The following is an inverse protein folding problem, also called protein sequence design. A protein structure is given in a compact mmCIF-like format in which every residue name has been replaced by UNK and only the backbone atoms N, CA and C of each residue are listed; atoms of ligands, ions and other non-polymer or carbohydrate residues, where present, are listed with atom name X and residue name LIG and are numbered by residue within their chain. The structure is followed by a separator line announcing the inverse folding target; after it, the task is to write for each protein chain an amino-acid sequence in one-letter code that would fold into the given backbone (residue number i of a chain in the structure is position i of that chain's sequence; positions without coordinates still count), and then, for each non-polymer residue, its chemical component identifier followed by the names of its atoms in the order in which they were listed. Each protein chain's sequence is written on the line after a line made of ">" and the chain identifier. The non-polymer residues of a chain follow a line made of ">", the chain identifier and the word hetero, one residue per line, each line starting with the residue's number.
data_IF_882479475195
#
_entry.id   IF_882479475195
#
_cell.length_a   1.000
_cell.length_b   1.000
_cell.length_c   1.000
_cell.angle_alpha   90.00
_cell.angle_beta   90.00
_cell.angle_gamma   90.00
#
_symmetry.space_group_name_H-M   'P 1'
#
loop_
_entity.id
_entity.type
_entity.pdbx_description
1 polymer ?
#
# COMPACT_ATOMS: atom_id res chain seq x y z
N UNK A 1 -67.67 -123.29 22.02
CA UNK A 1 -67.49 -122.28 21.90
C UNK A 1 -66.44 -121.46 23.13
N UNK A 2 -66.62 -121.63 24.19
CA UNK A 2 -65.21 -121.28 24.95
C UNK A 2 -64.28 -121.95 24.93
N UNK A 3 -63.60 -123.07 24.79
CA UNK A 3 -62.55 -123.31 24.11
C UNK A 3 -61.96 -122.22 22.80
N UNK A 4 -63.12 -122.13 21.81
CA UNK A 4 -62.38 -121.38 20.67
C UNK A 4 -61.87 -119.98 21.09
N UNK A 5 -62.16 -119.62 22.00
CA UNK A 5 -61.49 -118.37 22.42
C UNK A 5 -60.25 -118.54 23.53
N UNK A 6 -60.44 -119.78 23.99
CA UNK A 6 -58.76 -120.27 24.86
C UNK A 6 -57.91 -120.15 23.85
N UNK A 7 -58.08 -120.09 22.49
CA UNK A 7 -57.12 -120.71 21.87
C UNK A 7 -56.71 -119.49 20.95
N UNK A 8 -57.17 -118.25 21.25
CA UNK A 8 -56.57 -117.10 20.81
C UNK A 8 -55.18 -116.65 21.66
N UNK A 9 -54.44 -116.57 21.02
CA UNK A 9 -53.38 -115.60 21.60
C UNK A 9 -53.82 -114.52 21.79
N UNK A 10 -54.82 -113.83 22.51
CA UNK A 10 -54.88 -112.65 22.95
C UNK A 10 -54.27 -112.33 23.76
N UNK A 11 -53.28 -112.84 24.73
CA UNK A 11 -52.15 -112.69 25.76
C UNK A 11 -51.09 -111.73 25.08
N UNK A 12 -50.68 -113.02 24.15
CA UNK A 12 -49.19 -112.07 23.21
C UNK A 12 -49.59 -110.98 23.10
N UNK A 13 -50.82 -110.72 21.87
CA UNK A 13 -50.97 -109.62 21.72
C UNK A 13 -50.98 -108.29 22.04
N UNK A 14 -51.62 -108.90 23.41
CA UNK A 14 -52.16 -107.53 24.06
C UNK A 14 -50.21 -107.30 25.02
N UNK A 15 -49.48 -108.22 25.40
CA UNK A 15 -47.97 -108.37 25.76
C UNK A 15 -47.60 -107.06 25.29
N UNK A 16 -47.23 -107.30 23.40
CA UNK A 16 -46.74 -106.84 22.63
C UNK A 16 -47.22 -105.46 22.23
N UNK A 17 -48.84 -105.66 22.54
CA UNK A 17 -49.55 -103.87 22.40
C UNK A 17 -48.65 -103.30 24.00
N UNK A 18 -48.76 -103.72 24.77
CA UNK A 18 -48.12 -103.11 26.67
C UNK A 18 -46.76 -102.46 25.97
N UNK A 19 -46.24 -103.54 25.38
CA UNK A 19 -44.32 -103.30 25.20
C UNK A 19 -44.65 -101.98 24.21
N UNK A 20 -45.16 -101.98 23.38
CA UNK A 20 -45.40 -100.94 22.00
C UNK A 20 -45.74 -99.86 23.14
N UNK A 21 -46.96 -99.80 23.91
CA UNK A 21 -47.30 -98.38 24.78
C UNK A 21 -46.28 -97.86 26.16
N UNK A 22 -45.53 -98.94 26.12
CA UNK A 22 -44.67 -98.49 26.85
C UNK A 22 -43.27 -97.82 26.21
N UNK A 23 -42.83 -98.29 24.95
CA UNK A 23 -41.40 -97.70 24.08
C UNK A 23 -42.14 -96.67 23.37
N UNK A 24 -43.15 -96.37 23.19
CA UNK A 24 -44.26 -94.45 22.66
C UNK A 24 -44.05 -94.03 23.77
N UNK A 25 -44.75 -94.23 24.63
CA UNK A 25 -44.51 -93.47 26.00
C UNK A 25 -42.95 -92.52 26.58
N UNK A 26 -41.62 -93.69 26.66
CA UNK A 26 -40.76 -93.29 26.90
C UNK A 26 -40.48 -92.68 25.53
N UNK A 27 -40.23 -92.79 24.38
CA UNK A 27 -40.30 -92.08 23.27
C UNK A 27 -41.02 -90.48 23.95
N UNK A 28 -42.21 -90.27 23.88
CA UNK A 28 -42.99 -89.15 24.23
C UNK A 28 -42.07 -88.32 25.04
N UNK A 29 -41.68 -88.99 26.30
CA UNK A 29 -41.21 -88.42 27.28
C UNK A 29 -39.80 -87.82 26.85
N UNK A 30 -38.86 -88.70 26.19
CA UNK A 30 -37.97 -88.03 25.52
C UNK A 30 -37.78 -86.87 24.60
N UNK A 31 -38.90 -86.60 23.92
CA UNK A 31 -39.18 -85.78 22.91
C UNK A 31 -39.72 -84.65 23.58
N UNK A 32 -40.59 -84.79 24.57
CA UNK A 32 -41.35 -83.53 25.45
C UNK A 32 -40.26 -83.30 26.33
N UNK A 33 -39.22 -83.72 26.66
CA UNK A 33 -37.78 -82.71 27.48
C UNK A 33 -36.88 -82.25 26.24
N UNK A 34 -36.80 -82.74 25.18
CA UNK A 34 -36.31 -81.72 24.42
C UNK A 34 -36.55 -81.07 23.97
N UNK A 35 -37.69 -81.21 23.55
CA UNK A 35 -38.76 -79.70 23.33
C UNK A 35 -38.81 -78.34 24.50
N UNK A 36 -38.79 -78.78 25.59
CA UNK A 36 -38.81 -77.79 26.76
C UNK A 36 -37.44 -77.04 26.55
N UNK A 37 -36.36 -78.07 26.89
CA UNK A 37 -34.79 -77.42 26.43
C UNK A 37 -34.85 -76.53 25.36
N UNK A 38 -35.54 -76.55 24.19
CA UNK A 38 -35.65 -75.86 22.89
C UNK A 38 -36.24 -74.79 22.85
N UNK A 39 -37.16 -74.94 23.92
CA UNK A 39 -38.18 -73.70 24.30
C UNK A 39 -37.80 -72.39 25.26
N UNK A 40 -36.73 -72.64 25.99
CA UNK A 40 -35.64 -72.01 27.32
C UNK A 40 -34.61 -71.11 26.50
N UNK A 41 -34.37 -72.33 25.15
CA UNK A 41 -33.15 -71.31 24.49
C UNK A 41 -34.04 -70.45 23.25
N UNK A 42 -35.00 -70.85 22.84
CA UNK A 42 -35.69 -69.82 22.15
C UNK A 42 -36.40 -68.33 23.12
N UNK A 43 -36.47 -68.26 23.92
CA UNK A 43 -36.99 -67.47 25.23
C UNK A 43 -35.27 -66.51 25.12
N UNK A 44 -34.53 -67.15 25.67
CA UNK A 44 -33.17 -66.71 25.80
C UNK A 44 -32.97 -65.92 24.91
N UNK A 45 -33.00 -66.37 23.39
CA UNK A 45 -32.62 -65.58 21.79
C UNK A 45 -33.27 -64.48 21.75
N UNK A 46 -34.95 -64.69 22.11
CA UNK A 46 -35.74 -63.70 22.13
C UNK A 46 -35.30 -62.57 22.83
N UNK A 47 -34.87 -63.17 23.96
CA UNK A 47 -34.25 -61.95 25.03
C UNK A 47 -33.08 -61.10 24.27
N UNK A 48 -31.81 -61.81 23.92
CA UNK A 48 -31.24 -61.60 23.52
C UNK A 48 -31.23 -60.16 22.16
N UNK A 49 -32.11 -60.70 21.20
CA UNK A 49 -32.83 -60.26 20.36
C UNK A 49 -33.22 -58.50 20.70
N UNK A 50 -33.65 -58.56 21.94
CA UNK A 50 -34.79 -57.37 21.84
C UNK A 50 -33.74 -56.47 23.13
N UNK A 51 -32.50 -57.48 23.37
CA UNK A 51 -31.85 -56.06 23.99
C UNK A 51 -30.84 -55.93 23.03
N UNK A 52 -30.54 -56.16 21.82
CA UNK A 52 -29.75 -56.01 20.95
C UNK A 52 -30.66 -54.89 19.85
N UNK A 53 -31.70 -54.76 19.75
CA UNK A 53 -32.62 -53.89 19.05
C UNK A 53 -32.41 -52.33 20.05
N UNK A 54 -32.50 -52.44 21.18
CA UNK A 54 -32.77 -51.61 22.44
C UNK A 54 -31.17 -50.90 22.05
N UNK A 55 -30.30 -51.17 22.25
CA UNK A 55 -28.67 -50.76 21.91
C UNK A 55 -28.64 -50.61 20.20
N UNK A 56 -29.07 -50.60 19.48
CA UNK A 56 -29.06 -50.66 18.41
C UNK A 56 -29.82 -48.98 18.18
N UNK A 57 -30.70 -49.03 18.39
CA UNK A 57 -31.87 -47.78 18.74
C UNK A 57 -31.19 -46.46 19.57
N UNK A 58 -30.47 -47.16 20.55
CA UNK A 58 -29.59 -45.48 21.40
C UNK A 58 -28.63 -45.40 20.69
N UNK A 59 -27.69 -46.41 19.88
CA UNK A 59 -26.49 -45.94 18.98
C UNK A 59 -26.87 -44.92 18.18
N UNK A 60 -28.22 -45.48 17.43
CA UNK A 60 -28.70 -44.82 16.08
C UNK A 60 -29.17 -43.00 17.00
N UNK A 61 -29.52 -43.18 18.00
CA UNK A 61 -29.93 -41.73 18.91
C UNK A 61 -28.20 -40.97 18.47
N UNK A 62 -27.43 -41.66 19.12
CA UNK A 62 -26.33 -41.38 19.26
C UNK A 62 -25.73 -40.81 18.01
N UNK A 63 -25.78 -41.40 17.05
CA UNK A 63 -25.63 -40.83 15.33
C UNK A 63 -26.15 -39.89 14.92
N UNK A 64 -27.21 -39.64 15.63
CA UNK A 64 -27.90 -38.68 14.86
C UNK A 64 -27.91 -37.62 15.86
N UNK A 65 -27.46 -37.30 16.79
CA UNK A 65 -27.00 -36.34 17.82
C UNK A 65 -25.51 -35.80 17.11
N UNK A 66 -24.80 -36.72 17.23
CA UNK A 66 -23.32 -36.22 16.40
C UNK A 66 -23.46 -35.63 15.20
N UNK A 67 -24.30 -36.34 14.41
CA UNK A 67 -24.31 -35.55 12.67
C UNK A 67 -24.68 -34.52 13.15
N UNK A 68 -25.94 -33.88 14.02
CA UNK A 68 -25.88 -32.65 13.97
C UNK A 68 -24.72 -32.17 14.61
N UNK A 69 -24.31 -32.31 15.63
CA UNK A 69 -23.09 -30.90 16.28
C UNK A 69 -21.81 -30.97 14.87
N UNK A 70 -21.62 -32.03 14.13
CA UNK A 70 -20.85 -31.75 13.10
C UNK A 70 -21.57 -30.69 11.76
N UNK A 71 -22.78 -30.85 11.64
CA UNK A 71 -23.45 -29.81 11.03
C UNK A 71 -23.34 -28.83 11.37
N UNK A 72 -23.54 -28.70 12.77
CA UNK A 72 -23.08 -27.17 13.34
C UNK A 72 -21.92 -26.95 13.32
N UNK A 73 -20.58 -27.19 13.89
CA UNK A 73 -19.64 -27.23 13.58
C UNK A 73 -19.12 -26.85 12.00
N UNK A 74 -19.51 -27.58 11.09
CA UNK A 74 -19.57 -27.49 9.65
C UNK A 74 -19.52 -26.23 9.00
N UNK A 75 -20.87 -25.58 9.62
CA UNK A 75 -21.50 -23.74 9.48
C UNK A 75 -20.70 -22.56 10.25
N UNK A 76 -20.45 -23.24 10.99
CA UNK A 76 -19.37 -22.32 11.79
C UNK A 76 -18.04 -22.58 11.10
N UNK A 77 -17.08 -23.12 10.76
CA UNK A 77 -15.71 -23.28 9.84
C UNK A 77 -16.43 -22.39 8.59
N UNK A 78 -17.70 -23.18 7.70
CA UNK A 78 -17.86 -21.78 6.83
C UNK A 78 -17.93 -20.09 6.98
N UNK A 79 -18.54 -19.94 8.00
CA UNK A 79 -18.73 -18.64 8.36
C UNK A 79 -17.07 -18.11 8.90
N UNK A 80 -16.16 -18.71 9.29
CA UNK A 80 -15.11 -18.49 10.13
C UNK A 80 -14.43 -18.46 8.91
N UNK A 81 -13.97 -18.79 7.69
CA UNK A 81 -13.44 -18.80 6.62
C UNK A 81 -14.17 -18.04 5.80
N UNK A 82 -14.84 -17.42 5.80
CA UNK A 82 -15.99 -16.01 5.25
C UNK A 82 -15.64 -14.60 5.79
N UNK A 83 -15.11 -14.55 6.99
CA UNK A 83 -14.47 -13.90 7.75
C UNK A 83 -13.19 -13.26 8.00
N UNK A 84 -12.45 -14.71 7.62
CA UNK A 84 -10.94 -14.55 7.08
C UNK A 84 -10.64 -13.87 6.18
N UNK A 85 -11.38 -14.38 5.20
CA UNK A 85 -10.87 -13.96 3.81
C UNK A 85 -11.84 -12.41 3.15
N UNK A 86 -12.50 -12.17 4.33
CA UNK A 86 -13.04 -10.32 4.04
C UNK A 86 -11.90 -9.83 4.84
N UNK A 87 -11.68 -10.40 6.03
CA UNK A 87 -10.00 -9.24 6.42
C UNK A 87 -8.75 -9.69 6.15
N UNK A 88 -8.22 -10.85 5.41
CA UNK A 88 -7.27 -11.18 4.36
C UNK A 88 -7.37 -9.97 3.34
N UNK A 89 -8.76 -9.48 2.55
CA UNK A 89 -8.49 -8.49 1.46
C UNK A 89 -8.42 -7.04 2.41
N UNK A 90 -8.63 -6.74 3.77
CA UNK A 90 -9.04 -5.39 4.22
C UNK A 90 -7.05 -5.36 4.45
N UNK A 91 -6.75 -6.15 4.73
CA UNK A 91 -5.28 -6.70 5.30
C UNK A 91 -4.19 -6.45 4.06
N UNK A 92 -5.10 -6.89 2.54
CA UNK A 92 -4.17 -6.38 1.06
C UNK A 92 -4.05 -4.92 1.19
N UNK A 93 -5.37 -4.19 1.25
CA UNK A 93 -5.89 -2.60 0.90
C UNK A 93 -4.62 -2.28 1.72
N UNK A 94 -4.61 -2.25 3.09
CA UNK A 94 -4.27 -1.29 4.14
C UNK A 94 -2.19 -1.65 3.69
N UNK A 95 -1.60 -2.64 3.30
CA UNK A 95 -0.85 -3.08 3.21
C UNK A 95 -0.21 -2.19 1.38
N UNK A 96 -1.32 -2.14 0.61
CA UNK A 96 -1.02 -1.09 -0.42
C UNK A 96 -1.00 0.02 -0.29
N UNK A 97 -1.55 0.68 0.77
CA UNK A 97 -1.93 1.96 1.05
C UNK A 97 -0.57 2.28 1.69
N UNK A 98 -0.06 1.67 3.04
CA UNK A 98 1.23 1.95 3.68
C UNK A 98 2.08 1.58 2.35
N UNK A 99 2.33 0.97 2.05
CA UNK A 99 3.73 0.64 0.56
C UNK A 99 3.39 2.19 -0.37
N UNK A 100 2.22 2.78 -0.76
CA UNK A 100 2.09 3.92 -1.48
C UNK A 100 2.01 5.26 -0.56
N UNK A 101 2.52 5.45 0.84
CA UNK A 101 2.85 5.88 1.82
C UNK A 101 4.42 5.90 2.01
N UNK A 102 4.63 5.52 1.94
CA UNK A 102 6.19 5.16 2.00
C UNK A 102 6.94 5.46 0.89
N UNK A 103 6.55 5.64 -0.20
CA UNK A 103 6.96 6.28 -1.56
C UNK A 103 6.75 7.55 -1.74
N UNK A 104 5.60 7.99 -1.23
CA UNK A 104 5.29 9.26 -1.33
C UNK A 104 6.57 10.15 0.05
N UNK A 105 6.56 9.41 1.05
CA UNK A 105 7.25 10.02 1.70
C UNK A 105 8.53 10.02 0.90
N UNK A 106 9.26 8.96 0.64
CA UNK A 106 10.60 8.82 -0.40
C UNK A 106 10.73 9.72 -1.07
N UNK A 107 9.57 10.33 -1.81
CA UNK A 107 9.59 11.03 -2.82
C UNK A 107 9.98 12.52 -2.24
N UNK A 108 8.65 12.92 -1.38
CA UNK A 108 9.27 14.24 -0.66
C UNK A 108 10.70 14.45 0.22
N UNK A 109 11.69 13.18 0.45
CA UNK A 109 12.80 13.12 1.14
C UNK A 109 13.83 13.64 -0.28
N UNK A 110 13.73 13.16 -1.19
CA UNK A 110 14.18 12.87 -2.29
C UNK A 110 13.95 14.70 -2.89
N UNK A 111 12.89 14.89 -3.02
CA UNK A 111 12.30 16.49 -3.55
C UNK A 111 13.08 17.23 -2.72
N UNK A 112 13.09 16.90 -1.37
CA UNK A 112 13.77 18.25 -0.44
C UNK A 112 15.43 18.12 -0.90
N UNK A 113 16.28 17.24 -0.73
CA UNK A 113 17.55 16.71 -0.91
C UNK A 113 17.84 17.55 -2.43
N UNK A 114 16.67 17.18 -3.36
CA UNK A 114 17.32 17.38 -4.69
C UNK A 114 17.21 19.74 -4.89
N UNK A 115 16.55 19.83 -4.01
CA UNK A 115 15.97 21.30 -3.83
C UNK A 115 16.87 21.90 -2.80
N UNK A 116 18.15 21.58 -1.74
CA UNK A 116 18.53 21.93 -1.46
C UNK A 116 17.86 22.47 0.20
N UNK A 117 16.53 21.87 0.36
CA UNK A 117 15.82 22.17 1.25
C UNK A 117 16.04 21.78 2.62
N UNK A 118 16.51 22.45 3.27
CA UNK A 118 16.86 21.78 5.26
C UNK A 118 16.11 21.08 6.04
N UNK A 119 15.89 20.10 5.92
CA UNK A 119 14.43 19.31 7.03
C UNK A 119 14.74 20.02 8.36
N UNK A 120 14.09 19.53 8.80
CA UNK A 120 14.43 20.03 10.59
C UNK A 120 14.33 18.50 11.42
N UNK A 121 15.62 18.14 11.32
CA UNK A 121 16.38 16.85 12.32
C UNK A 121 16.71 16.93 13.32
N UNK A 122 15.73 16.61 14.50
CA UNK A 122 16.37 16.09 15.79
C UNK A 122 17.94 15.89 15.75
N UNK A 123 18.78 16.26 16.09
CA UNK A 123 20.09 15.86 16.32
C UNK A 123 20.08 14.54 16.28
N UNK A 124 19.36 13.52 16.31
CA UNK A 124 19.72 11.78 16.62
C UNK A 124 18.70 11.25 15.56
N UNK A 125 17.77 11.88 15.08
CA UNK A 125 17.25 11.21 14.16
C UNK A 125 17.05 11.32 12.35
N UNK A 126 18.02 11.64 11.89
CA UNK A 126 18.31 11.34 10.47
C UNK A 126 19.06 12.87 10.14
N UNK A 127 19.61 12.56 8.93
CA UNK A 127 20.76 13.86 8.14
C UNK A 127 20.44 13.44 6.75
N UNK A 128 20.28 14.72 6.24
CA UNK A 128 20.17 14.90 4.48
C UNK A 128 20.77 13.89 3.82
N UNK A 129 22.31 13.77 4.18
CA UNK A 129 23.25 12.04 4.06
C UNK A 129 22.84 11.59 3.52
N UNK A 130 21.41 10.89 4.57
CA UNK A 130 21.14 9.79 4.68
C UNK A 130 19.77 9.50 3.78
N UNK A 131 19.52 10.42 3.17
CA UNK A 131 18.45 9.94 1.93
C UNK A 131 19.09 9.50 0.96
N UNK A 132 18.79 8.81 0.46
CA UNK A 132 19.52 7.88 -0.96
C UNK A 132 18.44 8.53 -1.93
N UNK A 133 18.85 8.92 -3.51
CA UNK A 133 18.38 9.51 -4.37
C UNK A 133 18.13 8.61 -5.23
N UNK A 134 18.06 7.10 -5.27
CA UNK A 134 17.80 6.35 -6.35
C UNK A 134 16.69 6.32 -7.06
N UNK A 135 16.36 6.42 -7.73
CA UNK A 135 15.36 6.51 -8.59
C UNK A 135 14.30 5.02 -8.53
N UNK A 136 13.18 5.11 -7.86
CA UNK A 136 11.57 4.19 -7.89
C UNK A 136 11.28 4.24 -9.29
N UNK A 137 11.42 3.77 -9.94
CA UNK A 137 10.45 3.55 -10.99
C UNK A 137 9.27 1.98 -10.88
N UNK A 138 8.27 2.83 -10.64
CA UNK A 138 7.43 1.77 -10.71
C UNK A 138 7.27 0.98 -11.98
N UNK A 139 7.60 -0.19 -11.94
CA UNK A 139 7.48 -0.86 -13.46
C UNK A 139 6.18 -1.31 -13.41
N UNK A 140 4.97 -0.81 -14.21
CA UNK A 140 4.06 -1.69 -14.60
C UNK A 140 4.55 -2.00 -15.93
N UNK A 141 4.03 -3.19 -16.62
CA UNK A 141 4.58 -3.99 -18.01
C UNK A 141 4.63 -3.12 -18.92
N UNK A 142 5.29 -3.08 -19.85
CA UNK A 142 4.99 -3.40 -21.25
C UNK A 142 6.10 -2.89 -22.45
N UNK A 143 7.27 -3.53 -22.97
CA UNK A 143 7.39 -3.57 -24.51
C UNK A 143 7.80 -2.22 -24.77
N UNK A 144 9.00 -1.56 -25.27
CA UNK A 144 9.68 -1.15 -26.79
C UNK A 144 10.85 -0.23 -26.33
N UNK A 145 12.00 -0.66 -27.55
CA UNK A 145 13.27 -0.45 -27.65
C UNK A 145 13.48 1.20 -27.23
N UNK A 146 15.08 0.35 -26.63
CA UNK A 146 16.13 1.56 -26.94
C UNK A 146 16.43 2.80 -28.03
N UNK A 147 16.46 3.70 -27.81
CA UNK A 147 17.30 4.77 -28.55
C UNK A 147 17.96 5.86 -27.75
N UNK A 148 19.32 5.31 -27.57
CA UNK A 148 20.56 5.68 -27.21
C UNK A 148 20.67 7.43 -28.00
N UNK A 149 20.97 8.28 -27.41
CA UNK A 149 21.34 9.65 -27.17
C UNK A 149 22.22 9.62 -26.05
N UNK A 150 23.39 9.60 -25.83
CA UNK A 150 24.35 10.04 -24.59
C UNK A 150 25.17 11.24 -25.57
N UNK A 151 25.78 12.12 -25.24
CA UNK A 151 26.32 13.14 -25.40
C UNK A 151 27.47 12.92 -23.88
N UNK A 152 28.56 12.60 -24.78
CA UNK A 152 30.15 13.37 -23.43
C UNK A 152 30.21 14.38 -22.99
N UNK A 153 31.14 13.92 -21.73
CA UNK A 153 32.12 14.89 -21.34
C UNK A 153 32.89 13.72 -20.40
N UNK A 154 34.54 13.75 -21.12
CA UNK A 154 35.21 13.22 -20.62
C UNK A 154 35.82 13.24 -18.88
N UNK A 155 36.84 12.35 -18.39
CA UNK A 155 38.27 11.98 -18.05
C UNK A 155 38.54 11.59 -17.09
N UNK A 156 39.10 9.83 -17.68
CA UNK A 156 40.03 9.01 -17.11
C UNK A 156 40.11 8.93 -15.24
N UNK A 157 39.98 8.07 -15.35
CA UNK A 157 41.04 7.04 -14.40
C UNK A 157 40.23 5.26 -13.82
N UNK A 158 41.70 4.53 -14.64
CA UNK A 158 41.69 3.29 -14.84
C UNK A 158 41.14 1.74 -13.42
N UNK A 159 40.27 1.65 -13.20
CA UNK A 159 40.11 0.46 -12.97
C UNK A 159 38.78 -1.01 -13.25
N UNK A 160 39.28 -2.10 -13.31
CA UNK A 160 38.51 -2.67 -14.20
C UNK A 160 36.84 -2.83 -13.50
N UNK A 161 35.97 -2.60 -14.36
CA UNK A 161 34.39 -2.36 -13.87
C UNK A 161 33.80 -3.78 -14.51
N UNK A 162 33.19 -4.36 -14.00
CA UNK A 162 32.03 -5.42 -14.07
C UNK A 162 31.18 -4.04 -13.68
N UNK A 163 30.40 -4.16 -14.93
CA UNK A 163 29.12 -3.19 -15.34
C UNK A 163 28.25 -3.63 -15.32
N UNK A 164 28.20 -4.20 -13.72
CA UNK A 164 26.74 -4.34 -13.41
C UNK A 164 25.72 -3.26 -13.64
N UNK A 165 24.51 -3.09 -14.63
CA UNK A 165 23.25 -2.40 -14.54
C UNK A 165 22.83 -2.18 -13.29
N UNK A 166 23.21 -1.29 -12.42
CA UNK A 166 22.41 -1.45 -11.07
C UNK A 166 21.32 -0.92 -11.50
N UNK A 167 20.17 -2.02 -11.74
CA UNK A 167 18.50 -1.85 -11.39
C UNK A 167 18.47 -2.26 -10.00
N UNK A 168 17.96 -1.44 -8.85
CA UNK A 168 17.70 -1.45 -7.84
C UNK A 168 16.89 -2.92 -7.56
N UNK A 169 17.20 -4.00 -7.05
CA UNK A 169 16.24 -5.53 -6.60
C UNK A 169 15.57 -4.73 -5.81
N UNK A 170 14.19 -5.13 -5.75
CA UNK A 170 12.86 -4.57 -4.68
C UNK A 170 13.77 -4.96 -2.83
N UNK A 171 14.61 -5.58 -3.19
CA UNK A 171 15.49 -5.61 -1.05
C UNK A 171 16.00 -4.56 -0.95
N UNK A 172 16.50 -3.47 -2.25
CA UNK A 172 17.23 -2.39 -2.08
C UNK A 172 15.86 -1.15 -1.46
N UNK A 173 15.11 -1.15 -1.91
CA UNK A 173 13.81 -0.12 -1.95
C UNK A 173 13.11 -0.27 -0.75
N UNK A 174 13.28 -1.49 -0.45
CA UNK A 174 12.43 -1.68 1.38
C UNK A 174 13.77 -1.30 2.42
N UNK A 175 14.95 -1.59 2.47
CA UNK A 175 15.67 -1.23 2.65
C UNK A 175 15.88 0.35 2.73
N UNK A 176 15.62 1.11 1.95
CA UNK A 176 15.48 2.23 1.98
C UNK A 176 14.19 2.89 2.69
N UNK A 177 13.22 2.10 2.48
CA UNK A 177 12.21 3.10 3.53
C UNK A 177 12.34 2.23 4.90
N UNK A 178 12.80 1.26 5.15
CA UNK A 178 12.97 0.62 6.62
C UNK A 178 13.84 1.89 7.49
N UNK A 179 14.53 2.55 6.33
CA UNK A 179 15.87 3.65 7.21
C UNK A 179 14.57 4.89 7.03
N UNK A 180 14.40 5.09 6.38
CA UNK A 180 13.14 6.69 6.07
C UNK A 180 12.25 6.58 7.51
N UNK A 181 11.75 5.25 7.37
CA UNK A 181 10.86 4.91 8.85
C UNK A 181 10.91 5.22 10.09
N UNK A 182 12.60 5.37 10.26
CA UNK A 182 13.02 5.82 11.30
C UNK A 182 13.26 7.63 11.51
N UNK A 183 13.18 8.16 10.48
CA UNK A 183 13.15 9.94 10.74
C UNK A 183 12.43 10.23 11.10
N UNK A 184 12.55 11.32 12.58
CA UNK A 184 11.82 11.82 13.10
C UNK A 184 11.95 12.99 12.58
N UNK A 185 10.56 13.89 12.57
CA UNK A 185 10.92 15.39 11.80
C UNK A 185 10.26 15.97 12.84
N UNK A 186 11.08 17.19 13.57
CA UNK A 186 10.88 18.26 14.18
C UNK A 186 9.38 19.28 13.78
N UNK A 187 8.56 19.53 14.16
CA UNK A 187 7.38 20.04 13.47
C UNK A 187 7.15 21.32 14.46
N UNK A 188 7.77 21.50 15.41
CA UNK A 188 7.58 22.70 16.46
C UNK A 188 7.26 24.11 16.12
N UNK A 189 8.20 24.56 15.21
CA UNK A 189 8.07 25.47 13.84
C UNK A 189 6.94 25.63 13.41
N UNK A 190 6.48 24.19 12.83
CA UNK A 190 5.14 24.63 12.03
C UNK A 190 3.92 24.92 12.36
N UNK A 191 3.30 26.13 12.06
CA UNK A 191 2.10 27.02 12.33
C UNK A 191 1.11 25.82 12.18
N UNK A 192 0.19 26.03 13.37
CA UNK A 192 -0.66 24.99 13.51
C UNK A 192 -2.02 24.59 12.43
N UNK A 193 -2.12 25.70 11.48
CA UNK A 193 -3.12 25.43 10.32
C UNK A 193 -2.64 24.61 9.60
N UNK A 194 -1.06 24.89 9.42
CA UNK A 194 -0.36 23.76 7.83
C UNK A 194 -0.55 22.48 8.96
N UNK A 195 -0.77 21.91 9.58
CA UNK A 195 -0.72 20.79 10.44
C UNK A 195 -1.51 19.83 10.18
N UNK A 196 -2.68 20.74 9.82
CA UNK A 196 -4.18 20.28 9.63
C UNK A 196 -4.81 20.16 8.22
N UNK A 197 -4.08 20.66 7.05
CA UNK A 197 -4.30 20.27 5.59
C UNK A 197 -4.39 18.55 5.48
N UNK A 198 -4.83 18.83 4.53
CA UNK A 198 -5.37 17.65 3.82
C UNK A 198 -5.14 17.15 2.36
N UNK A 199 -4.25 15.81 2.20
CA UNK A 199 -2.66 15.86 1.20
C UNK A 199 -3.38 16.65 -0.01
N UNK A 200 -4.95 16.85 -0.38
CA UNK A 200 -5.00 17.38 -1.54
C UNK A 200 -4.90 18.74 -1.58
N UNK A 201 -5.08 19.17 -0.11
CA UNK A 201 -5.16 20.83 -0.10
C UNK A 201 -3.35 21.48 -0.34
N UNK A 202 -2.67 20.35 0.41
CA UNK A 202 -1.48 20.66 0.82
C UNK A 202 -0.89 20.96 -1.17
N UNK A 203 -0.83 19.70 -2.20
CA UNK A 203 -1.15 19.76 -3.41
C UNK A 203 -1.10 20.98 -4.26
N UNK A 204 -2.33 21.84 -3.96
CA UNK A 204 -3.25 23.36 -4.17
C UNK A 204 -2.23 24.08 -3.95
N UNK A 205 -2.01 24.43 -2.90
CA UNK A 205 -1.47 25.48 -2.09
C UNK A 205 -0.09 25.49 -2.21
N UNK A 206 0.97 24.26 -2.40
CA UNK A 206 2.08 24.32 -3.01
C UNK A 206 2.18 24.51 -4.35
N UNK A 207 1.06 24.28 -5.19
CA UNK A 207 0.80 25.00 -6.60
C UNK A 207 0.78 26.28 -6.67
N UNK A 208 -0.24 26.93 -5.70
CA UNK A 208 -0.44 28.51 -5.82
C UNK A 208 0.96 29.14 -5.28
N UNK A 209 1.48 28.62 -4.18
CA UNK A 209 2.57 28.95 -3.05
C UNK A 209 4.09 29.10 -4.42
N UNK A 210 4.04 28.01 -5.39
CA UNK A 210 5.26 28.06 -6.09
C UNK A 210 4.64 29.19 -7.31
N UNK A 211 3.57 29.30 -7.15
CA UNK A 211 3.03 30.35 -8.47
C UNK A 211 3.50 31.54 -8.30
N UNK A 212 3.31 31.62 -7.09
CA UNK A 212 3.38 32.95 -6.49
C UNK A 212 4.45 33.65 -5.95
N UNK A 213 5.56 32.31 -5.48
CA UNK A 213 6.92 33.37 -5.77
C UNK A 213 7.47 33.13 -6.67
N UNK A 214 7.05 32.19 -8.13
CA UNK A 214 7.73 32.68 -9.25
C UNK A 214 7.29 33.61 -9.75
N UNK A 215 5.80 34.42 -8.99
CA UNK A 215 5.06 35.81 -9.94
C UNK A 215 5.83 36.91 -8.86
N UNK A 216 6.33 37.31 -7.97
CA UNK A 216 6.60 38.20 -7.02
C UNK A 216 7.68 38.20 -6.66
N UNK A 217 8.93 38.43 -7.53
CA UNK A 217 10.44 38.98 -6.83
C UNK A 217 10.23 40.60 -6.78
N UNK A 218 10.92 41.20 -5.50
CA UNK A 218 10.43 42.67 -5.25
C UNK A 218 11.28 43.29 -6.53
N UNK A 219 12.24 42.70 -6.45
CA UNK A 219 13.63 43.12 -6.68
C UNK A 219 14.34 42.23 -7.61
N UNK A 220 14.67 42.59 -9.34
CA UNK A 220 15.32 42.24 -10.24
C UNK A 220 16.65 42.82 -10.41
N UNK A 221 17.95 42.18 -10.14
CA UNK A 221 19.10 42.54 -10.52
C UNK A 221 19.81 41.88 -12.25
N UNK A 222 19.41 42.91 -12.97
CA UNK A 222 20.24 42.55 -14.92
C UNK A 222 21.57 42.92 -14.82
N UNK A 223 22.21 41.76 -15.28
CA UNK A 223 23.72 42.22 -15.64
C UNK A 223 24.01 41.90 -16.84
N UNK A 224 24.20 43.09 -17.92
CA UNK A 224 24.68 43.35 -19.29
C UNK A 224 24.07 42.38 -19.98
N UNK A 225 22.13 42.68 -19.86
CA UNK A 225 21.42 41.84 -20.41
C UNK A 225 21.28 42.73 -21.79
N UNK A 226 21.83 43.55 -22.23
CA UNK A 226 22.00 44.45 -23.52
C UNK A 226 22.92 43.68 -24.63
N UNK A 227 24.00 42.76 -24.40
CA UNK A 227 24.49 42.12 -24.69
C UNK A 227 23.90 41.04 -25.83
N UNK A 228 23.07 41.04 -25.02
CA UNK A 228 22.26 39.18 -25.91
C UNK A 228 20.47 39.98 -26.86
N UNK A 229 20.64 41.65 -26.84
CA UNK A 229 19.52 41.89 -27.62
C UNK A 229 19.91 43.06 -28.95
N UNK A 230 19.26 42.88 -29.67
CA UNK A 230 19.60 43.53 -30.85
C UNK A 230 18.67 44.78 -30.46
N UNK A 231 19.45 46.15 -31.77
CA UNK A 231 19.17 47.48 -30.87
C UNK A 231 17.57 47.73 -31.29
N UNK A 232 16.86 47.01 -32.00
CA UNK A 232 15.23 46.77 -32.10
C UNK A 232 14.57 46.63 -31.28
N UNK A 233 15.47 45.58 -30.29
CA UNK A 233 14.65 44.61 -28.54
C UNK A 233 14.89 45.48 -27.49
N UNK A 234 16.13 45.91 -27.48
CA UNK A 234 16.78 46.64 -26.35
C UNK A 234 15.86 47.92 -26.55
N UNK A 235 15.01 48.55 -26.55
CA UNK A 235 14.27 49.91 -26.57
C UNK A 235 12.57 49.02 -25.84
N UNK A 236 12.19 47.62 -26.73
CA UNK A 236 10.90 47.45 -26.21
C UNK A 236 11.07 46.91 -25.40
N UNK A 237 12.47 46.17 -24.96
CA UNK A 237 12.88 45.94 -23.28
C UNK A 237 12.88 46.79 -22.26
N UNK A 238 13.24 47.82 -22.79
CA UNK A 238 13.58 48.60 -21.63
C UNK A 238 12.15 49.85 -21.61
N UNK A 239 11.22 49.92 -22.84
CA UNK A 239 9.75 50.19 -22.24
C UNK A 239 9.38 49.31 -21.07
N UNK A 240 9.01 48.08 -21.76
CA UNK A 240 8.70 46.95 -20.65
C UNK A 240 8.89 47.34 -19.47
N UNK A 241 10.38 46.91 -19.06
CA UNK A 241 10.79 47.20 -17.38
C UNK A 241 10.76 48.49 -16.96
N UNK A 242 10.26 49.50 -17.81
CA UNK A 242 10.10 51.09 -16.89
C UNK A 242 8.09 50.76 -16.72
N UNK A 243 7.70 50.34 -17.61
CA UNK A 243 6.08 50.00 -17.18
C UNK A 243 5.87 49.23 -16.15
N UNK A 244 6.51 47.96 -16.30
CA UNK A 244 6.41 46.90 -14.85
C UNK A 244 7.15 48.26 -13.99
N UNK A 245 7.94 48.34 -13.87
CA UNK A 245 8.65 49.11 -12.69
C UNK A 245 7.67 49.96 -11.61
N UNK A 246 6.87 50.59 -12.31
CA UNK A 246 5.90 51.92 -11.91
C UNK A 246 4.88 51.04 -10.85
N UNK A 247 4.59 49.61 -10.75
CA UNK A 247 3.45 49.23 -10.11
C UNK A 247 3.44 47.38 -9.90
N UNK A 248 5.10 47.21 -10.61
CA UNK A 248 4.56 45.31 -10.04
C UNK A 248 6.17 45.12 -9.54
N UNK A 249 7.40 45.35 -9.56
CA UNK A 249 8.73 45.31 -9.02
C UNK A 249 9.46 46.39 -9.36
N UNK A 250 11.04 46.22 -8.80
CA UNK A 250 11.58 47.26 -8.38
C UNK A 250 12.87 46.68 -9.66
N UNK A 251 13.38 47.50 -10.36
CA UNK A 251 14.40 46.63 -10.90
C UNK A 251 15.81 47.36 -11.49
N UNK A 252 16.91 46.90 -11.32
CA UNK A 252 18.46 47.37 -11.44
C UNK A 252 18.85 46.85 -12.35
N UNK A 253 19.05 47.23 -13.53
CA UNK A 253 20.25 46.66 -14.80
C UNK A 253 21.52 47.51 -14.64
N UNK A 254 22.09 46.36 -15.15
CA UNK A 254 23.74 47.12 -15.35
C UNK A 254 23.72 47.13 -17.14
N UNK A 255 24.17 48.47 -17.71
CA UNK A 255 24.13 48.01 -18.96
C UNK A 255 25.19 49.07 -19.79
N UNK A 256 25.42 48.78 -20.57
CA UNK A 256 26.40 50.14 -21.59
C UNK A 256 25.83 50.90 -22.42
N UNK A 257 24.48 50.65 -22.89
CA UNK A 257 23.69 50.78 -23.77
C UNK A 257 22.77 51.93 -23.59
N UNK A 258 23.09 53.22 -24.20
CA UNK A 258 21.99 54.19 -24.46
C UNK A 258 20.57 54.49 -23.97
N UNK A 259 20.65 53.34 -24.89
CA UNK A 259 19.26 53.14 -25.02
C UNK A 259 17.70 52.33 -24.49
N UNK A 260 18.71 51.47 -23.74
CA UNK A 260 18.85 51.26 -22.25
C UNK A 260 18.58 51.65 -21.11
N UNK A 261 19.44 52.50 -20.76
CA UNK A 261 19.61 53.79 -19.49
C UNK A 261 18.89 54.78 -19.57
N UNK A 262 18.58 55.27 -20.81
CA UNK A 262 18.16 56.55 -20.70
C UNK A 262 16.43 56.24 -20.34
N UNK A 263 16.08 55.34 -20.59
CA UNK A 263 14.32 55.03 -19.88
C UNK A 263 14.39 54.64 -18.17
N UNK A 264 15.13 55.03 -18.10
CA UNK A 264 15.84 54.82 -15.98
C UNK A 264 15.07 55.73 -15.41
N UNK A 265 14.48 55.58 -14.33
CA UNK A 265 14.52 56.87 -13.54
C UNK A 265 15.61 57.31 -12.65
N UNK A 266 16.31 56.60 -12.86
CA UNK A 266 17.89 57.05 -12.14
C UNK A 266 19.00 56.29 -13.16
N UNK A 267 20.13 57.18 -13.04
CA UNK A 267 21.40 56.45 -13.41
C UNK A 267 22.54 56.24 -11.69
N UNK A 268 23.13 55.30 -11.82
CA UNK A 268 24.22 55.15 -11.02
C UNK A 268 25.00 55.10 -11.40
N UNK A 269 25.87 55.93 -11.80
CA UNK A 269 27.51 55.70 -12.77
C UNK A 269 28.34 55.10 -11.28
N UNK A 270 28.81 54.27 -11.77
CA UNK A 270 30.08 53.67 -11.32
C UNK A 270 31.05 53.70 -12.24
N UNK A 271 32.45 54.23 -11.46
CA UNK A 271 34.06 54.95 -12.42
C UNK A 271 35.10 54.62 -11.42
N UNK A 272 36.18 54.54 -11.81
CA UNK A 272 37.04 54.03 -11.22
C UNK A 272 38.07 55.35 -10.87
N UNK A 273 38.09 56.06 -9.74
CA UNK A 273 39.29 56.99 -9.26
C UNK A 273 40.86 56.32 -9.74
N UNK A 274 41.33 57.23 -10.29
CA UNK A 274 43.09 56.99 -10.43
C UNK A 274 43.55 57.20 -9.10
N UNK A 275 44.39 56.23 -8.97
CA UNK A 275 45.81 56.67 -7.66
C UNK A 275 46.06 54.91 -7.75
N UNK A 276 46.87 55.06 -6.66
CA UNK A 276 48.21 53.58 -6.23
C UNK A 276 47.08 51.93 -6.32
N UNK A 277 45.62 52.53 -6.09
CA UNK A 277 44.93 51.36 -5.85
C UNK A 277 43.36 51.20 -6.61
N UNK A 278 43.00 50.64 -7.44
CA UNK A 278 41.66 50.71 -7.91
C UNK A 278 40.24 51.02 -7.01
N UNK A 279 39.80 52.18 -6.77
CA UNK A 279 39.06 52.58 -6.07
C UNK A 279 37.23 52.89 -7.06
N UNK A 280 36.56 52.53 -6.81
CA UNK A 280 35.34 52.84 -7.22
C UNK A 280 34.47 53.90 -6.74
N UNK A 281 34.30 54.66 -7.23
CA UNK A 281 33.09 55.71 -6.75
C UNK A 281 31.74 55.70 -7.49
N UNK A 282 30.92 56.41 -6.91
CA UNK A 282 29.20 56.39 -7.47
C UNK A 282 28.87 57.54 -7.13
N UNK A 283 28.19 58.11 -8.72
CA UNK A 283 27.92 59.35 -8.90
C UNK A 283 26.36 58.67 -8.85
N UNK A 284 25.15 59.34 -8.99
CA UNK A 284 23.57 59.11 -9.14
C UNK A 284 22.87 60.38 -9.16
N UNK A 285 22.04 60.26 -10.42
CA UNK A 285 21.52 61.14 -11.39
C UNK A 285 20.02 60.26 -11.24
N UNK A 286 18.93 61.69 -10.71
CA UNK A 286 18.07 61.36 -11.13
C UNK A 286 17.53 62.00 -12.50
N UNK A 287 16.61 60.82 -13.13
CA UNK A 287 16.35 61.24 -14.50
C UNK A 287 15.35 61.78 -15.00
N UNK A 288 14.04 61.61 -13.78
CA UNK A 288 12.98 62.15 -13.74
C UNK A 288 12.50 63.36 -14.15
N UNK A 289 13.30 64.10 -12.86
CA UNK A 289 13.41 65.80 -13.69
C UNK A 289 13.74 66.37 -15.11
N UNK A 290 13.99 65.33 -16.08
CA UNK A 290 14.36 65.66 -17.44
C UNK A 290 13.47 65.20 -18.42
N UNK A 291 12.13 64.49 -17.82
CA UNK A 291 11.09 64.32 -18.43
C UNK A 291 10.08 65.02 -19.23
N UNK A 292 10.78 65.02 -20.11
CA UNK A 292 9.78 66.12 -21.07
C UNK A 292 8.37 66.14 -21.00
N UNK A 293 7.90 64.68 -20.83
CA UNK A 293 6.68 64.46 -20.92
C UNK A 293 5.53 64.67 -19.72
N UNK A 294 6.37 64.67 -18.72
CA UNK A 294 5.54 65.52 -17.19
C UNK A 294 5.62 66.97 -17.15
N UNK A 295 6.98 67.84 -17.39
CA UNK A 295 7.32 69.04 -17.81
C UNK A 295 5.91 69.67 -18.89
N UNK A 296 5.22 68.87 -19.71
CA UNK A 296 4.56 69.65 -20.25
C UNK A 296 2.90 69.41 -19.85
N UNK A 297 2.59 68.71 -18.89
CA UNK A 297 1.17 68.24 -18.26
C UNK A 297 1.53 69.66 -17.40
N UNK A 298 2.64 69.71 -16.59
CA UNK A 298 2.62 70.41 -15.66
C UNK A 298 2.64 72.25 -16.03
N UNK A 299 2.76 72.71 -17.25
CA UNK A 299 3.12 73.69 -17.78
C UNK A 299 1.11 74.22 -18.37
N UNK A 300 -0.13 73.31 -18.45
CA UNK A 300 -0.78 74.00 -19.35
C UNK A 300 -2.36 73.63 -17.74
N UNK A 301 -1.60 73.75 -16.39
CA UNK A 301 -3.09 73.82 -15.38
C UNK A 301 -2.41 74.63 -14.67
#
# INVERSE_FOLDING_TARGET
>A
MVEFERSRDTVGHVEQVKKRSYIFRRCFTNVSKKEKTKNIIIEDLQNEISEIKDRLLDQKKKIEFQEREIADCRKCVAQLNKDYNEQRKHLQLIESDIEKLRMDQHNYFRTAKLNEILLPFPSNSGSMTAILLTEITLSDDTNIPIQSTTTTTTTDSSTASNDDRNYPSQLETKQIYDIEDKFELNYKRLHDDLKKINYEQVNKEGKSLIKQIFKSAPLFLLDEVDVALDNTNIGKVADFIREQSASKFQCIVISLKEQFYSRAGALIAIFPKPGDCITSYCFTLDLNQFDERENIANRCG
#
